data_IF_594951746508
#
_entry.id   IF_594951746508
#
_cell.length_a   1.000
_cell.length_b   1.000
_cell.length_c   1.000
_cell.angle_alpha   90.00
_cell.angle_beta   90.00
_cell.angle_gamma   90.00
#
_symmetry.space_group_name_H-M   'P 1'
#
loop_
_entity.id
_entity.type
_entity.pdbx_description
1 polymer ?
#
# COMPACT_ATOMS: atom_id res chain seq x y z
N UNK A 1 9.59 28.71 33.03
CA UNK A 1 8.34 28.01 32.21
C UNK A 1 8.71 27.56 31.25
N UNK A 2 8.51 25.87 31.20
CA UNK A 2 8.69 24.71 30.46
C UNK A 2 7.84 24.64 29.87
N UNK A 3 8.14 25.05 28.69
CA UNK A 3 6.70 24.35 27.23
C UNK A 3 6.27 22.90 27.30
N UNK A 4 5.24 22.76 27.58
CA UNK A 4 4.75 21.18 27.87
C UNK A 4 4.83 20.81 26.40
N UNK A 5 6.14 19.88 26.40
CA UNK A 5 6.59 19.08 25.02
C UNK A 5 5.78 18.05 24.58
N UNK A 6 4.66 18.33 23.88
CA UNK A 6 3.99 17.40 23.76
C UNK A 6 4.82 16.04 22.90
N UNK A 7 4.49 14.98 23.81
CA UNK A 7 5.14 13.61 22.98
C UNK A 7 4.42 13.06 21.64
N UNK A 8 5.63 13.75 20.73
CA UNK A 8 4.87 13.57 19.14
C UNK A 8 5.00 12.08 19.11
N UNK A 9 5.19 11.16 19.72
CA UNK A 9 4.67 9.60 19.69
C UNK A 9 3.27 9.49 19.87
N UNK A 10 2.76 10.23 21.34
CA UNK A 10 1.97 9.62 21.29
C UNK A 10 0.76 10.45 20.71
N UNK A 11 0.51 11.71 20.42
CA UNK A 11 0.25 12.34 19.02
C UNK A 11 0.19 11.19 17.92
N UNK A 12 1.06 10.63 17.23
CA UNK A 12 1.20 10.18 16.19
C UNK A 12 0.33 8.57 16.13
N UNK A 13 0.70 8.34 17.74
CA UNK A 13 0.28 7.00 17.92
C UNK A 13 -1.20 6.90 17.84
N UNK A 14 -2.03 8.09 19.13
CA UNK A 14 -3.49 8.44 18.71
C UNK A 14 -3.94 8.91 17.93
N UNK A 15 -3.49 9.16 16.83
CA UNK A 15 -4.06 9.85 15.61
C UNK A 15 -4.31 8.62 14.23
N UNK A 16 -3.31 8.30 14.65
CA UNK A 16 -3.29 7.03 13.94
C UNK A 16 -3.86 5.75 14.39
N UNK A 17 -4.84 5.83 15.19
CA UNK A 17 -5.43 4.92 16.33
C UNK A 17 -7.01 5.56 15.97
N UNK A 18 -7.09 6.93 15.94
CA UNK A 18 -8.38 7.61 15.62
C UNK A 18 -8.36 7.04 13.81
N UNK A 19 -7.45 7.28 13.06
CA UNK A 19 -7.86 6.83 11.46
C UNK A 19 -8.06 5.37 10.99
N UNK A 20 -7.61 4.68 12.03
CA UNK A 20 -7.48 2.73 11.72
C UNK A 20 -8.72 2.65 12.53
N UNK A 21 -9.57 3.25 13.49
CA UNK A 21 -10.97 3.12 13.72
C UNK A 21 -12.08 3.65 12.73
N UNK A 22 -11.79 5.10 12.05
CA UNK A 22 -12.34 5.90 11.45
C UNK A 22 -12.63 4.67 10.04
N UNK A 23 -11.26 3.83 9.65
CA UNK A 23 -11.48 3.27 8.22
C UNK A 23 -12.02 1.73 8.32
N UNK A 24 -11.74 1.41 9.95
CA UNK A 24 -12.71 -0.18 10.14
C UNK A 24 -13.76 0.15 10.38
N UNK A 25 -14.59 1.22 11.06
CA UNK A 25 -16.16 1.50 11.52
C UNK A 25 -16.67 2.11 10.65
N UNK A 26 -16.27 3.09 10.07
CA UNK A 26 -17.19 4.02 8.97
C UNK A 26 -16.57 4.20 7.73
N UNK A 27 -15.33 3.72 6.98
CA UNK A 27 -14.63 3.72 5.70
C UNK A 27 -15.15 2.62 4.89
N UNK A 28 -14.63 1.53 5.83
CA UNK A 28 -14.61 0.07 4.73
C UNK A 28 -16.49 -0.47 4.82
N UNK A 29 -17.43 -0.13 5.63
CA UNK A 29 -18.54 -0.28 5.98
C UNK A 29 -19.77 0.37 4.80
N UNK A 30 -18.74 2.02 4.19
CA UNK A 30 -19.46 2.58 3.51
C UNK A 30 -18.87 2.09 2.05
N UNK A 31 -18.40 2.04 1.55
CA UNK A 31 -17.43 1.76 0.28
C UNK A 31 -17.68 0.78 -0.02
N UNK A 32 -17.45 -0.62 0.77
CA UNK A 32 -17.52 -1.99 0.22
C UNK A 32 -19.12 -2.88 0.46
N UNK A 33 -19.44 -3.54 -0.62
CA UNK A 33 -20.70 -3.78 -0.27
C UNK A 33 -20.69 -5.07 -0.34
N UNK A 34 -19.81 -6.41 -0.08
CA UNK A 34 -19.90 -7.45 0.26
C UNK A 34 -18.67 -7.55 2.05
N UNK A 35 -19.30 -8.69 2.63
CA UNK A 35 -18.46 -8.44 3.64
C UNK A 35 -17.56 -9.09 3.98
N UNK A 36 -16.92 -9.25 4.98
CA UNK A 36 -15.47 -10.19 5.40
C UNK A 36 -15.49 -11.60 4.27
N UNK A 37 -16.75 -12.31 4.62
CA UNK A 37 -17.00 -13.21 4.04
C UNK A 37 -18.07 -13.75 3.08
N UNK A 38 -18.23 -13.84 1.80
CA UNK A 38 -19.36 -14.06 1.29
C UNK A 38 -19.29 -15.54 0.81
N UNK A 39 -20.96 -15.71 0.49
CA UNK A 39 -21.72 -17.39 0.41
C UNK A 39 -22.00 -17.24 -1.08
N UNK A 40 -21.16 -17.57 -1.94
CA UNK A 40 -21.97 -17.73 -2.82
C UNK A 40 -22.08 -18.94 -3.61
N UNK A 41 -23.48 -19.38 -3.49
CA UNK A 41 -24.01 -20.89 -4.87
C UNK A 41 -23.28 -22.42 -3.52
N UNK A 42 -22.82 -22.47 -2.23
CA UNK A 42 -21.99 -23.18 -0.96
C UNK A 42 -20.78 -23.17 -1.38
N UNK A 43 -19.87 -22.52 -1.76
CA UNK A 43 -19.01 -21.97 -1.73
C UNK A 43 -18.28 -20.70 -0.82
N UNK A 44 -17.70 -20.58 -0.09
CA UNK A 44 -17.11 -19.41 0.76
C UNK A 44 -16.06 -18.46 0.20
N UNK A 45 -16.41 -17.48 -0.26
CA UNK A 45 -15.28 -16.82 -1.12
C UNK A 45 -15.27 -15.49 0.16
N UNK A 46 -14.07 -15.38 0.24
CA UNK A 46 -13.17 -14.21 0.60
C UNK A 46 -14.03 -13.00 -0.08
N UNK A 47 -14.47 -12.22 0.78
CA UNK A 47 -15.27 -10.59 0.30
C UNK A 47 -14.49 -9.24 0.07
N UNK A 48 -14.89 -8.43 -0.53
CA UNK A 48 -13.71 -7.72 -0.70
C UNK A 48 -13.26 -6.56 0.32
N UNK A 49 -14.13 -6.56 1.84
CA UNK A 49 -13.86 -6.33 2.68
C UNK A 49 -12.74 -6.59 3.89
N UNK A 50 -12.20 -7.64 3.40
CA UNK A 50 -11.56 -8.40 4.68
C UNK A 50 -9.85 -7.58 4.03
N UNK A 51 -9.40 -7.70 2.71
CA UNK A 51 -8.05 -7.13 2.91
C UNK A 51 -8.08 -5.89 3.63
N UNK A 52 -9.24 -4.42 3.29
CA UNK A 52 -8.54 -3.55 4.04
C UNK A 52 -8.96 -3.78 5.39
N UNK A 53 -9.55 -4.21 6.16
CA UNK A 53 -9.90 -4.98 7.31
C UNK A 53 -8.89 -5.26 7.77
N UNK A 54 -8.36 -6.48 7.66
CA UNK A 54 -6.97 -6.76 8.03
C UNK A 54 -5.95 -5.51 7.87
N UNK A 55 -5.90 -5.08 7.02
CA UNK A 55 -5.21 -3.75 6.74
C UNK A 55 -5.14 -2.64 8.46
N UNK A 56 -6.70 -2.27 8.66
CA UNK A 56 -6.88 -1.55 9.49
C UNK A 56 -6.78 -1.86 10.80
N UNK A 57 -7.25 -3.36 10.94
CA UNK A 57 -6.79 -4.32 12.05
C UNK A 57 -5.10 -4.16 12.64
N UNK A 58 -4.59 -4.10 11.97
CA UNK A 58 -3.34 -4.48 11.68
C UNK A 58 -2.67 -2.86 12.21
N UNK A 59 -3.04 -1.68 11.50
CA UNK A 59 -2.83 -0.20 11.71
C UNK A 59 -3.48 0.14 13.34
N UNK A 60 -4.42 -0.55 14.03
CA UNK A 60 -4.98 -0.16 15.34
C UNK A 60 -4.29 -0.76 16.08
N UNK A 61 -3.80 -2.27 16.23
CA UNK A 61 -2.79 -3.26 16.95
C UNK A 61 -1.38 -2.13 17.02
N UNK A 62 -1.03 -1.77 15.61
CA UNK A 62 0.39 -1.33 15.78
C UNK A 62 0.24 0.48 16.86
N UNK A 63 -0.50 1.14 16.09
CA UNK A 63 -0.92 2.30 16.65
C UNK A 63 -1.18 2.68 18.59
N UNK A 64 -1.82 1.02 18.97
CA UNK A 64 -1.94 0.79 20.51
C UNK A 64 -0.78 0.81 20.82
N UNK A 65 0.24 -0.15 20.47
CA UNK A 65 1.61 -0.25 21.03
C UNK A 65 2.36 1.26 20.48
N UNK A 66 2.31 1.50 19.88
CA UNK A 66 3.16 2.93 19.74
C UNK A 66 2.68 3.85 21.22
N UNK A 67 1.16 3.70 21.37
CA UNK A 67 0.79 4.55 22.58
C UNK A 67 1.12 4.21 23.89
N UNK A 68 1.09 3.08 23.41
CA UNK A 68 1.97 2.56 25.05
C UNK A 68 3.03 2.77 25.30
N UNK A 69 3.71 2.31 24.30
CA UNK A 69 5.48 2.66 24.58
C UNK A 69 5.61 4.45 24.86
N UNK A 70 5.13 5.14 24.26
CA UNK A 70 5.27 6.49 24.14
C UNK A 70 4.71 6.83 26.13
N UNK A 71 3.79 6.20 26.63
CA UNK A 71 4.00 6.49 27.79
C UNK A 71 4.88 6.38 28.54
N UNK A 72 5.27 5.48 28.05
CA UNK A 72 7.39 4.40 29.10
C UNK A 72 8.18 5.40 28.60
N UNK A 73 8.19 6.13 27.41
CA UNK A 73 9.58 6.77 26.69
C UNK A 73 9.29 8.31 26.94
N UNK A 74 9.50 8.98 27.64
CA UNK A 74 9.80 10.43 27.36
C UNK A 74 10.73 10.82 26.19
N UNK A 75 10.32 10.71 25.17
CA UNK A 75 11.30 10.64 23.75
C UNK A 75 11.17 11.90 23.14
N UNK A 76 11.88 12.98 23.51
CA UNK A 76 11.32 14.58 22.71
C UNK A 76 12.03 14.11 21.54
N UNK A 77 11.02 13.85 20.49
CA UNK A 77 10.62 14.53 18.95
C UNK A 77 10.71 15.31 18.56
N UNK A 78 11.90 15.99 18.71
CA UNK A 78 11.46 17.44 17.37
C UNK A 78 10.98 17.04 16.26
N UNK A 79 9.62 17.88 15.87
CA UNK A 79 9.23 17.46 14.29
C UNK A 79 10.27 18.17 13.98
N UNK A 80 11.04 17.70 12.98
CA UNK A 80 12.18 18.65 12.12
C UNK A 80 11.89 18.82 11.14
N UNK A 81 12.36 20.10 10.10
CA UNK A 81 11.78 20.05 8.97
C UNK A 81 12.54 18.64 7.80
N UNK A 82 13.68 18.42 8.39
CA UNK A 82 14.30 16.87 7.68
C UNK A 82 13.04 15.69 7.80
N UNK A 83 12.58 15.58 9.06
CA UNK A 83 11.02 14.44 8.81
C UNK A 83 9.84 14.84 8.44
N UNK A 84 9.66 16.01 8.03
CA UNK A 84 8.70 16.43 7.24
C UNK A 84 8.97 16.31 5.76
N UNK A 85 10.25 16.21 5.23
CA UNK A 85 10.88 16.20 4.09
C UNK A 85 10.97 14.41 3.60
N UNK A 86 11.20 13.49 4.68
CA UNK A 86 11.12 12.17 4.24
C UNK A 86 9.62 11.58 4.38
N UNK A 87 8.85 12.33 4.89
CA UNK A 87 7.29 11.65 4.99
C UNK A 87 6.66 12.35 3.60
N UNK A 88 7.16 13.89 2.88
CA UNK A 88 6.66 13.90 1.94
C UNK A 88 7.62 13.28 0.48
N UNK A 89 8.58 12.98 0.93
CA UNK A 89 9.55 11.75 0.12
C UNK A 89 8.38 10.34 -0.01
N UNK A 90 8.48 9.79 0.80
CA UNK A 90 7.53 8.75 0.75
C UNK A 90 6.16 8.84 0.65
N UNK A 91 5.60 9.74 0.61
CA UNK A 91 4.09 10.35 0.25
C UNK A 91 4.34 10.62 -1.76
N UNK A 92 5.56 10.92 -1.96
CA UNK A 92 5.94 11.38 -3.16
C UNK A 92 6.11 9.90 -4.13
N UNK A 93 7.29 8.72 -3.80
CA UNK A 93 7.43 7.69 -4.03
C UNK A 93 6.07 7.12 -4.23
N UNK A 94 4.96 6.37 -3.64
CA UNK A 94 3.85 6.17 -3.50
C UNK A 94 3.13 6.55 -4.18
N UNK A 95 3.01 8.04 -4.42
CA UNK A 95 1.95 8.55 -5.84
C UNK A 95 2.58 8.38 -7.23
N UNK A 96 3.70 8.66 -7.19
CA UNK A 96 4.57 7.68 -8.30
C UNK A 96 4.48 6.75 -9.02
N UNK A 97 4.58 5.37 -7.85
CA UNK A 97 4.82 4.36 -8.45
C UNK A 97 2.52 4.05 -8.35
N UNK A 98 2.30 4.47 -7.96
CA UNK A 98 -0.11 4.53 -8.23
C UNK A 98 0.23 4.99 -9.65
N UNK A 99 0.63 6.07 -9.81
CA UNK A 99 0.36 6.78 -11.41
C UNK A 99 1.09 5.99 -12.25
N UNK A 100 2.80 5.24 -12.05
CA UNK A 100 3.34 4.08 -13.07
C UNK A 100 2.67 2.99 -12.99
N UNK A 101 1.50 2.38 -11.89
CA UNK A 101 1.00 1.74 -11.52
C UNK A 101 -0.26 1.52 -12.23
N UNK A 102 -1.15 2.93 -12.68
CA UNK A 102 -2.62 2.65 -13.43
C UNK A 102 -1.71 3.07 -14.77
N UNK A 103 -0.97 3.90 -15.62
CA UNK A 103 -0.40 4.44 -16.35
C UNK A 103 0.43 3.47 -17.22
N UNK A 104 0.89 2.48 -16.98
CA UNK A 104 1.89 1.78 -17.71
C UNK A 104 0.97 0.71 -18.64
N UNK A 105 -0.38 -0.07 -18.22
CA UNK A 105 -0.86 -1.24 -18.79
C UNK A 105 -1.38 -0.10 -20.70
N UNK A 106 -1.94 0.90 -20.11
CA UNK A 106 -2.35 1.96 -21.07
C UNK A 106 -1.38 1.61 -22.34
N UNK A 107 -0.47 2.78 -21.72
CA UNK A 107 0.59 3.25 -22.51
C UNK A 107 1.54 1.98 -23.31
N UNK A 108 1.77 1.25 -22.32
CA UNK A 108 2.05 -0.03 -23.61
C UNK A 108 1.11 -0.75 -24.62
N UNK A 109 -0.15 -0.69 -24.23
CA UNK A 109 -1.34 -0.92 -25.40
C UNK A 109 -1.34 0.05 -26.27
N UNK A 110 -1.44 1.76 -26.01
CA UNK A 110 -1.06 2.28 -26.94
C UNK A 110 0.13 2.62 -28.22
N UNK A 111 1.00 2.15 -27.45
CA UNK A 111 2.27 1.97 -28.31
C UNK A 111 2.39 0.70 -29.12
N UNK A 112 1.27 -0.33 -28.67
CA UNK A 112 1.58 -2.15 -29.55
C UNK A 112 0.29 -1.43 -30.19
N UNK A 113 -0.51 -0.26 -30.83
CA UNK A 113 -1.35 0.31 -31.63
C UNK A 113 -2.78 -1.34 -31.27
N UNK A 114 -3.08 -0.82 -29.95
CA UNK A 114 -4.03 -2.19 -29.34
C UNK A 114 -4.81 -1.56 -28.21
N UNK A 115 -6.14 -1.85 -28.28
CA UNK A 115 -6.92 -1.40 -27.44
C UNK A 115 -6.64 -2.09 -25.69
N UNK A 116 -6.19 -1.35 -24.91
CA UNK A 116 -5.76 -1.56 -23.53
C UNK A 116 -7.20 -2.63 -22.78
N UNK A 117 -8.55 -2.35 -22.78
CA UNK A 117 -9.53 -2.72 -22.61
C UNK A 117 -9.72 -4.76 -23.08
N UNK A 118 -9.52 -4.81 -24.35
CA UNK A 118 -9.46 -6.33 -24.56
C UNK A 118 -8.16 -6.88 -24.04
N UNK A 119 -7.69 -6.26 -24.02
CA UNK A 119 -5.67 -7.11 -23.34
C UNK A 119 -5.78 -7.49 -21.69
N UNK A 120 -6.50 -6.34 -21.39
CA UNK A 120 -6.05 -6.21 -19.40
C UNK A 120 -5.99 -7.48 -18.99
N UNK A 121 -7.28 -8.71 -19.14
CA UNK A 121 -7.16 -9.93 -18.80
C UNK A 121 -6.04 -11.04 -19.49
N UNK A 122 -5.52 -10.92 -20.74
CA UNK A 122 -4.65 -11.48 -21.22
C UNK A 122 -2.77 -11.17 -20.53
N UNK A 123 -2.18 -12.22 -20.51
CA UNK A 123 -0.67 -12.49 -20.02
C UNK A 123 0.38 -11.70 -21.41
N UNK A 124 0.66 -10.61 -21.24
CA UNK A 124 1.21 -10.27 -19.92
C UNK A 124 1.18 -8.98 -19.38
N UNK A 125 -0.20 -8.51 -20.38
CA UNK A 125 -0.96 -6.94 -19.39
C UNK A 125 -1.54 -6.95 -18.71
N UNK A 126 -1.98 -7.70 -17.91
CA UNK A 126 -2.78 -7.87 -16.44
C UNK A 126 -1.45 -7.57 -15.75
N UNK A 127 -0.45 -7.77 -15.98
CA UNK A 127 0.44 -7.54 -14.68
C UNK A 127 1.83 -6.54 -15.35
N UNK A 128 1.56 -6.21 -15.99
CA UNK A 128 2.38 -4.73 -16.69
C UNK A 128 2.70 -3.65 -15.31
N UNK A 129 1.18 -3.18 -15.23
CA UNK A 129 1.15 -2.11 -14.05
C UNK A 129 1.61 -2.11 -12.83
N UNK A 130 1.41 -3.84 -12.51
CA UNK A 130 1.55 -3.77 -11.05
C UNK A 130 2.70 -4.36 -11.01
N UNK A 131 3.49 -4.91 -11.81
CA UNK A 131 4.99 -5.39 -11.97
C UNK A 131 5.66 -3.99 -11.65
N UNK A 132 5.21 -2.62 -12.51
CA UNK A 132 5.97 -1.96 -12.79
C UNK A 132 6.15 -0.75 -11.94
N UNK A 133 4.93 -0.53 -11.17
CA UNK A 133 4.46 0.34 -10.01
C UNK A 133 5.21 -0.14 -9.01
N UNK A 134 4.92 -1.66 -8.53
CA UNK A 134 5.26 -1.98 -7.55
C UNK A 134 6.80 -2.26 -7.22
N UNK A 135 7.44 -2.39 -8.16
CA UNK A 135 9.02 -2.43 -9.01
C UNK A 135 9.48 -1.11 -8.42
N UNK A 136 8.91 0.24 -8.92
CA UNK A 136 9.09 1.20 -8.43
C UNK A 136 8.57 2.14 -7.23
N UNK A 137 7.81 0.98 -6.14
CA UNK A 137 7.43 1.85 -5.09
C UNK A 137 8.35 0.63 -4.26
N UNK A 138 9.13 -0.10 -4.46
CA UNK A 138 10.05 -1.07 -3.74
C UNK A 138 11.12 -0.48 -3.50
N UNK A 139 11.85 -0.15 -4.92
CA UNK A 139 13.06 0.57 -5.62
C UNK A 139 13.21 2.07 -4.61
N UNK A 140 12.16 2.61 -5.11
CA UNK A 140 11.93 4.06 -4.12
C UNK A 140 12.43 3.81 -2.83
N UNK A 141 11.43 3.39 -2.07
CA UNK A 141 11.73 3.15 -0.76
C UNK A 141 13.25 2.78 0.17
N UNK A 142 13.74 1.77 -0.88
CA UNK A 142 14.46 1.41 -0.67
C UNK A 142 15.85 2.07 -0.84
N UNK A 143 15.97 2.65 -1.66
CA UNK A 143 17.08 3.53 -2.30
C UNK A 143 16.52 4.94 -1.44
N UNK A 144 15.42 5.59 -0.85
CA UNK A 144 15.56 6.63 -0.07
C UNK A 144 16.51 6.13 1.79
N UNK A 145 15.45 4.71 2.00
CA UNK A 145 16.66 4.34 3.19
C UNK A 145 17.96 3.95 2.95
N UNK A 146 18.66 3.75 2.16
CA UNK A 146 20.13 3.66 1.95
C UNK A 146 20.61 4.79 1.13
N UNK A 147 19.85 6.29 0.50
CA UNK A 147 20.53 6.97 0.13
C UNK A 147 21.20 7.15 -1.44
N UNK A 148 21.26 6.25 -1.78
CA UNK A 148 22.04 5.73 -3.07
C UNK A 148 21.13 4.93 -3.94
N UNK A 149 21.12 5.26 -5.09
CA UNK A 149 20.91 4.42 -6.23
C UNK A 149 21.54 3.53 -6.62
N UNK A 150 21.30 1.90 -6.74
CA UNK A 150 22.37 0.73 -6.96
C UNK A 150 21.47 -0.24 -8.02
N UNK A 151 22.45 -0.64 -8.53
CA UNK A 151 21.84 -2.12 -9.48
C UNK A 151 21.49 -3.19 -8.69
N UNK A 152 21.92 -3.48 -7.29
CA UNK A 152 21.50 -4.45 -6.61
C UNK A 152 20.01 -4.37 -6.08
N UNK A 153 19.55 -2.63 -5.96
CA UNK A 153 18.36 -2.16 -5.48
C UNK A 153 17.14 -2.60 -6.54
N UNK A 154 17.53 -2.31 -7.48
CA UNK A 154 16.51 -2.42 -8.53
C UNK A 154 16.38 -4.09 -8.93
N UNK A 155 17.09 -5.01 -8.90
CA UNK A 155 17.10 -6.41 -9.16
C UNK A 155 16.52 -6.88 -7.90
N UNK A 156 16.61 -6.67 -6.76
CA UNK A 156 16.17 -6.58 -5.35
C UNK A 156 14.77 -6.54 -5.42
N UNK A 157 14.25 -5.21 -6.35
CA UNK A 157 12.86 -4.32 -6.15
C UNK A 157 11.82 -5.57 -7.33
N UNK A 158 12.62 -6.24 -8.33
CA UNK A 158 12.10 -6.27 -9.27
C UNK A 158 11.63 -7.54 -8.86
N UNK A 159 12.65 -8.88 -8.16
CA UNK A 159 12.72 -10.02 -7.66
C UNK A 159 11.09 -10.08 -6.31
N UNK A 160 11.51 -8.80 -5.70
CA UNK A 160 10.23 -9.07 -4.80
C UNK A 160 9.07 -8.41 -5.34
N UNK A 161 8.86 -8.31 -6.20
CA UNK A 161 7.66 -8.03 -6.83
C UNK A 161 7.36 -9.27 -7.35
N UNK A 162 7.81 -9.83 -8.47
CA UNK A 162 8.03 -11.14 -9.31
C UNK A 162 7.18 -12.23 -8.20
N UNK A 163 7.78 -12.08 -6.64
CA UNK A 163 7.69 -13.40 -5.91
C UNK A 163 6.15 -12.97 -5.54
N UNK A 164 6.12 -11.77 -5.25
CA UNK A 164 4.17 -11.32 -4.69
C UNK A 164 3.42 -11.42 -5.77
N UNK A 165 3.84 -11.68 -7.00
CA UNK A 165 2.85 -11.47 -8.04
C UNK A 165 2.96 -12.87 -8.15
N UNK A 166 3.51 -13.89 -8.43
CA UNK A 166 3.79 -15.19 -8.42
C UNK A 166 2.78 -15.92 -7.15
N UNK A 167 2.62 -15.39 -5.70
CA UNK A 167 1.85 -15.63 -4.37
C UNK A 167 0.99 -15.57 -4.76
N UNK A 168 0.23 -14.23 -5.42
CA UNK A 168 -1.17 -13.89 -5.39
C UNK A 168 -1.92 -14.80 -6.60
N UNK A 169 -1.07 -14.68 -7.85
CA UNK A 169 -1.47 -15.33 -9.18
C UNK A 169 -1.67 -16.66 -8.92
N UNK A 170 -1.00 -17.46 -8.06
CA UNK A 170 -0.82 -19.18 -8.64
C UNK A 170 -2.14 -19.57 -7.33
N UNK A 171 -2.36 -19.31 -6.26
CA UNK A 171 -3.47 -19.74 -5.60
C UNK A 171 -5.06 -19.40 -6.20
N UNK A 172 -4.60 -18.02 -6.71
CA UNK A 172 -6.51 -17.27 -7.26
C UNK A 172 -6.68 -17.14 -8.44
N UNK A 173 -7.42 -18.49 -8.93
CA UNK A 173 -7.66 -18.18 -10.90
C UNK A 173 -8.30 -17.02 -10.61
N UNK A 174 -8.28 -16.34 -11.73
CA UNK A 174 -8.97 -15.26 -11.98
C UNK A 174 -8.77 -14.15 -10.88
N UNK A 175 -7.57 -14.14 -10.27
CA UNK A 175 -7.76 -12.46 -9.76
C UNK A 175 -6.74 -11.74 -10.71
N UNK A 176 -7.62 -10.38 -10.80
CA UNK A 176 -7.16 -9.13 -11.45
C UNK A 176 -6.54 -8.77 -10.25
N UNK A 177 -5.18 -8.41 -10.83
CA UNK A 177 -4.51 -7.58 -10.00
C UNK A 177 -4.36 -6.23 -10.33
N UNK A 178 -4.50 -5.17 -9.04
CA UNK A 178 -4.64 -3.54 -9.72
C UNK A 178 -3.30 -3.08 -9.98
N UNK A 179 -3.87 -2.37 -11.64
CA UNK A 179 -5.08 -1.69 -11.48
C UNK A 179 -6.13 -2.11 -12.28
N UNK A 180 -6.04 -3.24 -12.52
CA UNK A 180 -7.03 -3.58 -13.91
C UNK A 180 -8.39 -4.07 -13.21
N UNK A 181 -8.54 -4.14 -12.11
CA UNK A 181 -9.75 -4.30 -11.51
C UNK A 181 -10.65 -3.23 -11.24
N UNK A 182 -9.89 -2.06 -11.66
CA UNK A 182 -10.86 -0.83 -11.65
C UNK A 182 -11.08 0.00 -12.58
N UNK A 183 -11.03 -0.50 -14.12
CA UNK A 183 -10.60 0.35 -14.97
C UNK A 183 -11.41 -0.26 -16.26
#
# INVERSE_FOLDING_TARGET
MEKPSINSDLLLGIASLVAGCLILFVWIPLDVETGLIEKVRSRVVIGDSMAPALAAVILIAASLMLTIQSFRTHGEMEFTRNSLKYVGLVLAIMGLSLMVMRWAGPLAAFLGNSDYRSLRDTVPWKYIGYFLGGSTMVFGLISMMEGRLRWRILIISLLAVLILMLIYDLPFKNLLLPPNGDV
#
